data_IF_910331290432
#
_entry.id   IF_910331290432
#
_cell.length_a   1.000
_cell.length_b   1.000
_cell.length_c   1.000
_cell.angle_alpha   90.00
_cell.angle_beta   90.00
_cell.angle_gamma   90.00
#
_symmetry.space_group_name_H-M   'P 1'
#
loop_
_entity.id
_entity.type
_entity.pdbx_description
1 polymer ?
#
# COMPACT_ATOMS: atom_id res chain seq x y z
N UNK A 1 -19.88 15.95 11.57
CA UNK A 1 -18.93 15.51 10.80
C UNK A 1 -18.41 14.50 10.73
N UNK A 2 -19.21 13.26 11.02
CA UNK A 2 -18.91 11.90 10.28
C UNK A 2 -19.18 11.98 8.36
N UNK A 3 -19.83 12.97 8.09
CA UNK A 3 -20.12 12.96 6.80
C UNK A 3 -18.71 13.37 5.96
N UNK A 4 -18.56 14.25 6.72
CA UNK A 4 -16.94 15.37 5.79
C UNK A 4 -15.84 14.04 6.34
N UNK A 5 -15.88 13.65 6.72
CA UNK A 5 -14.73 12.38 7.22
C UNK A 5 -15.17 11.39 6.12
N UNK A 6 -16.30 10.75 6.16
CA UNK A 6 -16.39 9.41 4.98
C UNK A 6 -16.23 10.27 3.60
N UNK A 7 -16.43 11.73 3.01
CA UNK A 7 -16.68 12.03 1.61
C UNK A 7 -14.75 12.39 1.55
N UNK A 8 -14.18 12.70 2.67
CA UNK A 8 -12.43 13.55 2.66
C UNK A 8 -11.68 11.72 2.76
N UNK A 9 -12.50 10.74 3.19
CA UNK A 9 -11.61 9.35 2.91
C UNK A 9 -12.11 8.98 1.78
N UNK A 10 -13.35 8.91 1.03
CA UNK A 10 -13.91 8.69 -0.25
C UNK A 10 -13.03 9.32 -1.44
N UNK A 11 -12.41 10.71 -0.81
CA UNK A 11 -11.77 11.28 -2.01
C UNK A 11 -10.48 10.76 -1.99
N UNK A 12 -9.39 10.39 -0.75
CA UNK A 12 -8.68 9.97 -0.74
C UNK A 12 -8.49 9.03 -1.53
N UNK A 13 -9.46 7.81 -1.09
CA UNK A 13 -9.36 5.95 -1.83
C UNK A 13 -9.67 6.37 -3.14
N UNK A 14 -10.51 6.65 -3.61
CA UNK A 14 -10.93 6.92 -4.83
C UNK A 14 -10.59 7.62 -6.02
N UNK A 15 -11.23 9.20 -6.07
CA UNK A 15 -10.76 10.59 -6.36
C UNK A 15 -8.94 10.62 -6.86
N UNK A 16 -8.46 11.03 -5.34
CA UNK A 16 -6.45 11.44 -5.37
C UNK A 16 -6.22 9.76 -6.85
N UNK A 17 -5.98 8.54 -6.33
CA UNK A 17 -4.83 7.47 -7.63
C UNK A 17 -6.12 7.73 -9.02
N UNK A 18 -7.16 7.57 -9.05
CA UNK A 18 -7.89 7.68 -9.98
C UNK A 18 -7.50 9.52 -10.96
N UNK A 19 -7.56 10.20 -10.70
CA UNK A 19 -7.57 11.73 -10.57
C UNK A 19 -6.02 11.82 -11.03
N UNK A 20 -5.43 11.30 -10.13
CA UNK A 20 -3.70 11.41 -10.60
C UNK A 20 -3.03 10.44 -11.84
N UNK A 21 -3.82 9.36 -12.03
CA UNK A 21 -3.83 8.52 -12.79
C UNK A 21 -3.70 9.07 -14.28
N UNK A 22 -5.32 10.14 -14.20
CA UNK A 22 -5.65 10.99 -15.55
C UNK A 22 -4.81 11.59 -16.02
N UNK A 23 -4.36 12.40 -14.86
CA UNK A 23 -3.56 13.48 -15.52
C UNK A 23 -2.00 12.95 -15.78
N UNK A 24 -1.62 12.01 -15.16
CA UNK A 24 -0.56 11.29 -15.50
C UNK A 24 -0.26 10.42 -17.23
N UNK A 25 -1.75 10.21 -17.31
CA UNK A 25 -1.63 9.59 -18.94
C UNK A 25 -1.98 10.59 -19.94
N UNK A 26 -2.50 11.89 -19.49
CA UNK A 26 -2.48 12.94 -20.37
C UNK A 26 -0.95 13.64 -20.27
N UNK A 27 -0.46 13.20 -19.92
CA UNK A 27 1.56 13.67 -19.92
C UNK A 27 2.12 12.65 -20.70
N UNK A 28 2.05 11.50 -20.15
CA UNK A 28 2.84 10.44 -20.70
C UNK A 28 2.03 9.04 -20.97
N UNK A 29 2.55 8.73 -22.19
CA UNK A 29 1.85 7.26 -23.17
C UNK A 29 2.43 6.35 -21.79
N UNK A 30 1.40 4.95 -21.95
CA UNK A 30 2.23 4.35 -21.27
C UNK A 30 1.54 4.46 -19.73
N UNK A 31 1.38 5.66 -19.21
CA UNK A 31 0.73 6.06 -17.66
C UNK A 31 -0.31 5.07 -17.18
N UNK A 32 -1.22 4.71 -18.16
CA UNK A 32 -2.38 3.65 -18.25
C UNK A 32 -2.24 2.11 -17.69
N UNK A 33 -1.43 2.03 -18.57
CA UNK A 33 -0.76 0.90 -18.60
C UNK A 33 -0.41 0.54 -17.21
N UNK A 34 0.90 1.28 -16.87
CA UNK A 34 1.32 1.40 -15.79
C UNK A 34 0.59 1.08 -14.39
N UNK A 35 -0.55 1.89 -14.73
CA UNK A 35 -2.11 2.11 -12.96
C UNK A 35 -2.52 0.67 -13.44
N UNK A 36 -3.04 0.15 -14.76
CA UNK A 36 -3.63 -0.74 -14.64
C UNK A 36 -2.58 -2.38 -13.88
N UNK A 37 -1.42 -2.07 -14.15
CA UNK A 37 -0.59 -3.05 -14.20
C UNK A 37 -0.04 -3.17 -12.56
N UNK A 38 -0.16 -1.74 -11.93
CA UNK A 38 0.05 -1.64 -10.34
C UNK A 38 -1.53 -1.81 -9.51
N UNK A 39 -2.95 -1.70 -10.07
CA UNK A 39 -3.83 -2.87 -9.29
C UNK A 39 -3.30 -3.64 -9.60
N UNK A 40 -3.28 -4.44 -10.66
CA UNK A 40 -3.27 -5.82 -11.13
C UNK A 40 -1.93 -6.72 -9.46
N UNK A 41 -0.92 -6.16 -9.76
CA UNK A 41 0.24 -6.18 -8.72
C UNK A 41 -0.52 -6.47 -7.72
N UNK A 42 -1.37 -5.87 -6.95
CA UNK A 42 -1.98 -5.58 -5.45
C UNK A 42 -2.70 -6.93 -5.77
N UNK A 43 -3.85 -6.89 -6.65
CA UNK A 43 -5.02 -8.29 -6.76
C UNK A 43 -4.74 -9.54 -6.38
N UNK A 44 -3.32 -9.62 -6.95
CA UNK A 44 -2.51 -10.79 -7.66
C UNK A 44 -1.86 -10.74 -6.04
N UNK A 45 -1.21 -10.26 -5.95
CA UNK A 45 -0.47 -10.54 -4.35
C UNK A 45 -0.89 -10.56 -3.07
N UNK A 46 -1.99 -9.90 -2.64
CA UNK A 46 -2.83 -9.79 -1.52
C UNK A 46 -3.68 -10.50 -1.66
N UNK A 47 -5.30 -10.10 -2.24
CA UNK A 47 -6.22 -10.67 -2.27
C UNK A 47 -6.76 -12.33 -3.01
N UNK A 48 -5.74 -12.64 -3.81
CA UNK A 48 -5.89 -13.73 -4.73
C UNK A 48 -4.79 -15.01 -4.22
N UNK A 49 -3.82 -14.09 -3.48
CA UNK A 49 -2.42 -15.32 -2.88
C UNK A 49 -2.28 -14.91 -1.18
N UNK A 50 -1.98 -13.71 -1.12
CA UNK A 50 -1.66 -13.97 0.30
C UNK A 50 -2.35 -13.90 1.56
N UNK A 51 -3.55 -13.30 1.19
CA UNK A 51 -4.76 -13.07 2.21
C UNK A 51 -5.40 -14.61 1.81
N UNK A 52 -5.77 -15.34 1.47
CA UNK A 52 -6.46 -16.93 1.19
C UNK A 52 -5.42 -17.83 2.29
N UNK A 53 -3.65 -17.66 1.81
CA UNK A 53 -3.03 -18.09 2.43
C UNK A 53 -3.43 -18.14 4.14
N UNK A 54 -3.20 -16.81 4.35
CA UNK A 54 -2.81 -16.49 5.58
C UNK A 54 -4.19 -16.52 6.70
N UNK A 55 -5.52 -16.71 6.04
CA UNK A 55 -6.72 -16.84 6.55
C UNK A 55 -7.49 -18.22 6.17
N UNK A 56 -7.30 -18.86 5.49
CA UNK A 56 -7.70 -20.16 5.44
C UNK A 56 -6.58 -21.59 5.33
N UNK A 57 -5.48 -21.37 5.07
CA UNK A 57 -4.86 -22.29 4.74
C UNK A 57 -3.75 -22.48 5.97
N UNK A 58 -3.10 -21.50 6.49
CA UNK A 58 -2.30 -21.25 7.75
C UNK A 58 -2.99 -21.32 9.00
N UNK A 59 -4.23 -20.91 9.64
CA UNK A 59 -4.71 -21.43 10.23
C UNK A 59 -5.09 -22.79 10.36
N UNK A 60 -5.47 -24.00 9.35
CA UNK A 60 -4.88 -25.23 9.47
C UNK A 60 -3.82 -25.89 9.95
N UNK A 61 -3.32 -25.14 10.34
CA UNK A 61 -1.62 -25.40 11.34
C UNK A 61 -1.32 -25.26 12.75
N UNK A 62 -0.93 -25.80 13.67
CA UNK A 62 -0.77 -25.99 14.90
C UNK A 62 0.42 -24.82 15.14
N UNK A 63 1.44 -25.17 14.06
CA UNK A 63 2.47 -24.09 14.62
C UNK A 63 2.39 -22.43 13.92
N UNK A 64 1.15 -22.35 13.34
CA UNK A 64 0.62 -21.04 12.64
C UNK A 64 0.16 -20.50 14.27
N UNK A 65 -0.78 -21.32 14.60
CA UNK A 65 -1.32 -20.73 15.76
C UNK A 65 0.04 -20.51 17.18
N UNK A 66 0.67 -21.21 17.15
CA UNK A 66 1.69 -21.08 18.25
C UNK A 66 2.18 -19.78 17.69
N UNK A 67 2.77 -19.45 16.53
CA UNK A 67 3.57 -18.44 16.14
C UNK A 67 2.45 -16.82 16.09
N UNK A 68 1.13 -16.68 16.05
CA UNK A 68 0.27 -16.13 16.83
C UNK A 68 0.48 -15.87 18.00
N UNK A 69 0.82 -16.34 19.13
CA UNK A 69 1.55 -16.32 20.25
C UNK A 69 2.22 -15.27 21.03
N UNK A 70 3.42 -15.20 19.68
CA UNK A 70 4.22 -14.61 20.00
C UNK A 70 3.93 -12.88 18.59
N UNK A 71 4.30 -12.36 19.43
CA UNK A 71 3.87 -10.60 18.94
C UNK A 71 4.98 -10.49 18.04
N UNK A 72 6.28 -10.55 18.23
CA UNK A 72 7.53 -10.15 17.81
C UNK A 72 7.97 -11.47 16.58
N UNK A 73 7.55 -12.59 16.29
CA UNK A 73 8.16 -13.73 15.48
C UNK A 73 6.44 -13.31 14.50
N UNK A 74 5.17 -13.24 14.87
CA UNK A 74 3.77 -13.02 14.25
C UNK A 74 4.10 -11.79 13.58
N UNK A 75 4.46 -10.52 13.67
CA UNK A 75 4.28 -9.47 13.16
C UNK A 75 5.75 -9.11 12.24
N UNK A 76 6.78 -9.92 12.55
CA UNK A 76 7.91 -9.83 11.48
C UNK A 76 7.46 -11.40 10.59
N UNK A 77 6.47 -12.07 10.56
CA UNK A 77 5.95 -13.07 9.49
C UNK A 77 5.14 -12.70 8.59
N UNK A 78 3.93 -11.59 9.28
CA UNK A 78 3.02 -10.87 8.63
C UNK A 78 3.87 -9.52 7.70
N UNK A 79 4.90 -8.58 8.17
CA UNK A 79 5.37 -7.75 7.35
C UNK A 79 6.34 -8.82 6.30
N UNK A 80 7.40 -9.46 6.76
CA UNK A 80 7.90 -9.74 5.79
C UNK A 80 7.29 -10.67 4.73
N UNK A 81 6.38 -11.32 4.40
CA UNK A 81 5.58 -11.85 3.73
C UNK A 81 4.80 -10.96 3.26
N UNK A 82 4.35 -9.80 3.44
CA UNK A 82 3.55 -8.42 2.92
C UNK A 82 4.82 -8.06 1.86
N UNK A 83 5.85 -7.79 2.22
CA UNK A 83 7.29 -7.13 1.22
C UNK A 83 7.69 -8.60 -0.03
N UNK A 84 6.95 -9.35 0.79
CA UNK A 84 7.56 -10.89 -0.52
C UNK A 84 6.67 -10.84 -1.46
N UNK A 85 5.42 -10.95 -0.91
CA UNK A 85 4.25 -11.20 -2.18
C UNK A 85 4.54 -9.72 -2.81
N UNK A 86 4.04 -8.43 -2.47
CA UNK A 86 3.75 -7.18 -2.67
C UNK A 86 4.83 -7.02 -3.69
N UNK A 87 6.09 -7.20 -3.18
CA UNK A 87 7.19 -6.61 -4.15
C UNK A 87 7.50 -7.55 -4.61
N UNK A 88 7.53 -8.59 -4.61
CA UNK A 88 8.15 -9.36 -6.10
C UNK A 88 6.86 -9.49 -7.44
N UNK A 89 5.64 -9.41 -7.01
CA UNK A 89 4.68 -9.11 -8.00
C UNK A 89 4.67 -7.56 -8.85
N UNK A 90 4.99 -6.14 -8.21
CA UNK A 90 5.56 -5.19 -8.15
C UNK A 90 6.76 -5.66 -9.38
N UNK A 91 7.54 -6.53 -8.66
CA UNK A 91 8.95 -6.48 -9.85
C UNK A 91 8.53 -7.30 -11.24
N UNK A 92 7.87 -8.09 -10.95
CA UNK A 92 7.34 -9.21 -12.25
C UNK A 92 6.29 -8.40 -13.12
N UNK A 93 5.88 -7.76 -12.64
CA UNK A 93 4.68 -6.68 -13.50
C UNK A 93 5.72 -5.70 -13.94
N UNK A 94 6.61 -5.12 -13.47
CA UNK A 94 7.34 -4.24 -14.18
C UNK A 94 8.21 -4.58 -15.30
N UNK A 95 9.08 -5.88 -14.74
CA UNK A 95 10.15 -6.31 -15.70
C UNK A 95 9.40 -6.87 -16.89
N UNK A 96 8.18 -7.35 -16.54
CA UNK A 96 7.95 -8.69 -17.72
C UNK A 96 7.01 -7.76 -18.94
N UNK A 97 5.75 -6.72 -17.89
CA UNK A 97 4.26 -6.10 -19.00
C UNK A 97 4.83 -4.78 -18.98
N UNK A 98 5.99 -3.65 -18.14
CA UNK A 98 6.16 -2.56 -18.79
C UNK A 98 7.63 -2.56 -19.91
N UNK A 99 7.40 -3.28 -20.85
CA UNK A 99 8.57 -3.38 -21.90
C UNK A 99 8.73 -1.81 -22.41
N UNK A 100 7.92 -0.88 -22.43
CA UNK A 100 8.77 1.04 -22.73
C UNK A 100 9.89 1.07 -21.88
N UNK A 101 10.00 2.27 -22.55
CA UNK A 101 11.31 3.34 -22.08
C UNK A 101 10.47 3.72 -20.90
N UNK A 102 10.73 3.05 -19.51
CA UNK A 102 10.17 3.22 -18.43
C UNK A 102 10.78 4.58 -17.65
N UNK A 103 10.07 5.67 -17.26
CA UNK A 103 10.70 6.92 -16.48
C UNK A 103 9.63 7.32 -15.42
N UNK A 104 9.72 8.11 -14.75
CA UNK A 104 9.05 8.30 -13.47
C UNK A 104 7.75 8.56 -13.69
N UNK A 105 6.65 9.05 -14.49
CA UNK A 105 5.45 9.01 -14.40
C UNK A 105 4.49 7.72 -14.50
N UNK A 106 5.83 6.59 -15.46
CA UNK A 106 5.36 5.18 -15.40
C UNK A 106 4.92 4.42 -13.71
N UNK A 107 6.40 5.05 -13.01
CA UNK A 107 6.14 4.59 -11.59
C UNK A 107 5.44 5.48 -10.44
N UNK A 108 5.16 6.70 -10.68
CA UNK A 108 4.17 7.12 -10.11
C UNK A 108 2.66 6.67 -10.00
N UNK A 109 2.26 6.16 -11.83
CA UNK A 109 1.41 5.75 -11.53
C UNK A 109 1.05 4.81 -11.59
N UNK A 110 1.79 3.75 -11.30
CA UNK A 110 1.82 2.04 -10.77
C UNK A 110 1.51 2.29 -9.21
N UNK A 111 2.64 3.02 -8.71
CA UNK A 111 2.24 2.96 -6.74
C UNK A 111 0.65 3.36 -7.07
N UNK A 112 0.53 4.64 -7.63
CA UNK A 112 -1.26 5.05 -7.83
C UNK A 112 -2.14 3.80 -7.46
N UNK A 113 -1.90 2.97 -8.88
CA UNK A 113 -2.80 1.89 -9.37
C UNK A 113 -2.68 1.26 -8.28
N UNK A 114 -1.29 0.57 -7.12
CA UNK A 114 -1.11 -0.19 -6.61
C UNK A 114 -1.82 0.18 -5.20
N UNK A 115 -1.05 1.15 -4.63
CA UNK A 115 -1.87 1.67 -3.27
C UNK A 115 -2.73 2.26 -3.42
N UNK A 116 -3.71 2.88 -4.47
CA UNK A 116 -5.23 3.43 -4.95
C UNK A 116 -6.14 2.16 -4.63
N UNK A 117 -5.71 1.45 -5.36
CA UNK A 117 -6.64 -0.12 -5.26
C UNK A 117 -6.47 -0.79 -3.80
N UNK A 118 -5.62 -0.76 -3.27
CA UNK A 118 -5.84 -1.13 -1.69
C UNK A 118 -6.57 0.11 -1.06
N UNK A 119 -6.51 0.99 -1.42
CA UNK A 119 -7.33 2.12 -0.38
C UNK A 119 -8.68 1.48 -0.35
N UNK A 120 -8.97 1.91 -2.32
CA UNK A 120 -10.70 1.32 -2.33
C UNK A 120 -11.21 0.13 -1.64
N UNK A 121 -10.52 -1.01 -1.77
CA UNK A 121 -10.70 -2.23 -1.39
C UNK A 121 -10.75 -2.62 -0.25
N UNK A 122 -10.06 -2.03 0.79
CA UNK A 122 -9.68 -2.08 2.61
C UNK A 122 -10.76 -1.27 3.36
N UNK A 123 -10.87 0.29 2.79
CA UNK A 123 -11.54 0.88 3.46
C UNK A 123 -12.22 1.88 2.82
N UNK A 124 -12.04 2.34 1.24
CA UNK A 124 -13.03 2.97 0.11
C UNK A 124 -14.28 2.39 0.14
N UNK A 125 -14.55 1.32 -0.20
CA UNK A 125 -16.05 0.59 0.00
C UNK A 125 -16.78 0.99 0.85
N UNK A 126 -16.06 0.84 2.23
CA UNK A 126 -16.40 0.46 3.55
C UNK A 126 -17.27 2.02 3.52
N UNK A 127 -16.23 3.25 3.10
CA UNK A 127 -16.75 4.67 3.57
C UNK A 127 -17.74 4.89 2.63
N UNK A 128 -17.76 4.55 1.59
CA UNK A 128 -18.85 4.66 0.18
C UNK A 128 -20.23 4.05 0.79
N UNK A 129 -19.94 2.82 1.57
CA UNK A 129 -21.26 2.34 2.08
C UNK A 129 -21.77 3.02 3.29
N UNK A 130 -20.92 3.45 4.07
CA UNK A 130 -21.70 4.09 5.40
C UNK A 130 -22.16 5.48 5.18
N UNK A 131 -21.69 6.16 3.89
CA UNK A 131 -22.47 7.38 3.24
C UNK A 131 -23.43 7.48 2.58
N UNK A 132 -23.96 5.64 1.94
CA UNK A 132 -25.22 5.49 1.50
C UNK A 132 -26.21 5.26 2.79
N UNK A 133 -25.66 4.26 3.83
CA UNK A 133 -26.64 4.21 4.92
C UNK A 133 -27.10 5.58 5.73
N UNK A 134 -26.23 6.39 5.78
CA UNK A 134 -26.30 7.80 6.05
C UNK A 134 -27.55 8.60 5.38
N UNK A 135 -27.50 8.17 3.22
CA UNK A 135 -28.34 9.21 3.12
C UNK A 135 -29.51 8.24 3.05
N UNK A 136 -29.59 7.06 3.68
CA UNK A 136 -30.94 6.59 3.74
C UNK A 136 -30.95 6.38 5.40
N UNK A 137 -30.63 7.67 6.04
CA UNK A 137 -30.98 8.11 7.07
C UNK A 137 -30.98 7.08 8.28
N UNK A 138 -30.53 6.05 8.03
CA UNK A 138 -29.93 5.13 9.32
C UNK A 138 -28.62 5.10 9.84
N UNK A 139 -27.96 6.64 9.71
CA UNK A 139 -26.22 7.09 10.13
C UNK A 139 -25.85 6.95 11.73
N UNK A 140 -27.29 6.75 12.25
CA UNK A 140 -26.80 6.26 13.62
C UNK A 140 -27.01 5.09 13.98
N UNK A 141 -26.82 4.18 13.27
CA UNK A 141 -26.51 3.21 13.19
C UNK A 141 -25.02 2.45 13.25
N UNK A 142 -24.47 3.54 12.64
CA UNK A 142 -22.47 3.31 12.39
C UNK A 142 -21.73 3.00 13.52
N UNK A 143 -21.39 2.33 13.98
CA UNK A 143 -20.76 1.78 15.00
C UNK A 143 -19.09 2.55 15.25
N UNK A 144 -18.94 3.78 13.68
CA UNK A 144 -17.52 4.34 13.63
C UNK A 144 -17.64 6.05 14.14
N UNK A 145 -16.58 6.47 15.06
CA UNK A 145 -16.77 7.92 15.17
C UNK A 145 -16.07 8.83 14.15
N UNK A 146 -15.72 9.84 14.08
CA UNK A 146 -15.80 10.91 13.04
C UNK A 146 -13.83 10.66 12.84
N UNK A 147 -13.38 10.79 14.02
CA UNK A 147 -11.78 10.49 14.49
C UNK A 147 -11.53 9.31 13.66
N UNK A 148 -12.41 8.60 14.02
CA UNK A 148 -11.26 6.97 13.28
C UNK A 148 -11.86 7.11 12.28
N UNK A 149 -12.87 7.35 11.16
CA UNK A 149 -12.54 7.51 10.07
C UNK A 149 -11.30 8.49 9.19
N UNK A 150 -11.69 10.13 9.65
CA UNK A 150 -10.35 10.58 9.61
C UNK A 150 -8.94 9.98 9.77
N UNK A 151 -8.55 9.23 10.61
CA UNK A 151 -7.35 8.64 11.01
C UNK A 151 -7.36 7.72 10.15
N UNK A 152 -8.14 6.72 9.89
CA UNK A 152 -8.22 5.68 8.58
C UNK A 152 -7.87 6.35 7.40
N UNK A 153 -8.31 7.39 7.20
CA UNK A 153 -8.47 8.69 5.60
C UNK A 153 -6.68 8.72 5.57
N UNK A 154 -6.43 9.47 6.94
CA UNK A 154 -4.54 9.70 6.87
C UNK A 154 -3.85 8.50 6.60
N UNK A 155 -4.22 7.67 7.34
CA UNK A 155 -3.64 6.09 6.96
C UNK A 155 -3.26 5.40 5.27
N UNK A 156 -4.62 5.75 4.46
CA UNK A 156 -4.90 5.72 2.97
C UNK A 156 -3.91 6.37 2.56
N UNK A 157 -3.63 7.53 2.89
CA UNK A 157 -2.77 8.59 1.99
C UNK A 157 -1.05 8.17 2.53
N UNK A 158 -1.32 7.74 3.76
CA UNK A 158 0.37 7.20 3.74
C UNK A 158 0.75 5.70 3.13
N UNK A 159 -0.66 5.05 3.24
CA UNK A 159 -0.32 3.63 1.96
C UNK A 159 0.04 3.79 0.17
N UNK A 160 -0.40 4.63 0.12
CA UNK A 160 -0.60 5.73 -1.32
C UNK A 160 0.84 6.05 -1.24
N UNK A 161 1.14 6.61 -0.67
CA UNK A 161 2.48 7.78 -0.45
C UNK A 161 3.68 6.14 -0.60
N UNK A 162 3.91 5.62 0.02
CA UNK A 162 4.45 4.43 0.15
C UNK A 162 4.86 3.69 -1.05
N UNK A 163 3.37 2.82 -1.95
CA UNK A 163 3.54 2.54 -2.77
C UNK A 163 4.12 3.35 -3.26
N UNK A 164 3.97 4.25 -3.97
CA UNK A 164 4.62 5.20 -4.97
C UNK A 164 6.28 5.67 -4.65
N UNK A 165 6.54 5.30 -3.20
CA UNK A 165 7.93 5.45 -3.35
C UNK A 165 8.57 3.96 -3.44
N UNK A 166 7.75 2.91 -3.28
CA UNK A 166 8.17 1.43 -3.65
C UNK A 166 8.44 1.24 -4.83
N UNK A 167 7.24 1.71 -5.71
CA UNK A 167 7.45 1.52 -7.43
C UNK A 167 8.80 2.48 -8.00
N UNK A 168 8.99 3.67 -7.57
CA UNK A 168 9.72 3.84 -8.02
C UNK A 168 11.22 3.41 -7.90
N UNK A 169 11.50 2.70 -6.51
CA UNK A 169 12.48 2.28 -6.10
C UNK A 169 12.69 0.64 -7.07
N UNK A 170 11.81 -0.02 -7.12
CA UNK A 170 11.72 -1.70 -7.94
C UNK A 170 11.99 -0.88 -9.82
N UNK A 171 11.31 0.21 -9.27
CA UNK A 171 11.62 0.40 -11.23
C UNK A 171 12.67 1.05 -11.62
N UNK A 172 14.15 1.61 -10.14
CA UNK A 172 14.90 1.68 -10.74
C UNK A 172 15.93 0.47 -10.75
N UNK A 173 15.44 -0.54 -9.58
CA UNK A 173 15.96 -1.81 -9.67
C UNK A 173 15.93 -2.68 -10.97
N UNK A 174 15.42 -2.41 -11.70
CA UNK A 174 14.44 -3.01 -12.96
C UNK A 174 15.29 -2.56 -14.12
N UNK A 175 15.44 -1.14 -14.03
CA UNK A 175 16.11 -0.41 -14.89
C UNK A 175 17.73 -0.34 -15.10
N UNK A 176 18.12 -0.55 -14.04
CA UNK A 176 19.66 -0.91 -13.67
C UNK A 176 19.78 -2.19 -13.64
N UNK A 177 18.80 -3.09 -13.83
CA UNK A 177 19.15 -4.83 -14.03
C UNK A 177 19.51 -5.28 -12.24
N UNK A 178 19.73 -4.28 -11.44
CA UNK A 178 20.45 -4.67 -10.26
C UNK A 178 18.82 -5.21 -9.04
N UNK A 179 19.27 -6.35 -8.74
CA UNK A 179 17.88 -7.37 -7.71
C UNK A 179 18.21 -6.64 -6.24
N UNK A 180 18.81 -5.94 -5.91
CA UNK A 180 19.42 -5.97 -4.42
C UNK A 180 18.17 -4.38 -4.37
N UNK A 181 17.70 -3.71 -4.97
CA UNK A 181 16.61 -2.46 -4.94
C UNK A 181 15.07 -3.94 -4.54
N UNK A 182 15.19 -4.93 -4.95
CA UNK A 182 13.80 -5.08 -4.74
C UNK A 182 14.13 -5.57 -2.95
N UNK A 183 15.60 -6.37 -3.09
CA UNK A 183 15.39 -6.73 -1.69
C UNK A 183 15.36 -5.71 -0.59
N UNK A 184 15.96 -4.35 -1.01
CA UNK A 184 15.48 -3.28 -0.20
C UNK A 184 13.71 -2.46 -0.02
N UNK A 185 13.01 -2.77 -1.06
CA UNK A 185 11.87 -2.68 -1.21
C UNK A 185 10.95 -3.70 -0.49
N UNK A 186 11.36 -4.70 -0.11
CA UNK A 186 11.14 -5.95 0.49
C UNK A 186 11.02 -5.65 2.31
N UNK A 187 12.47 -5.34 2.41
CA UNK A 187 12.68 -4.89 3.65
C UNK A 187 12.00 -3.47 4.05
N UNK A 188 12.27 -2.50 3.26
CA UNK A 188 11.31 -1.41 3.72
C UNK A 188 9.72 -1.58 4.22
N UNK A 189 9.17 -2.70 3.26
CA UNK A 189 7.77 -2.98 3.40
C UNK A 189 7.51 -3.70 4.45
N UNK A 190 8.68 -4.92 4.66
CA UNK A 190 8.91 -5.44 6.22
C UNK A 190 8.95 -4.60 7.61
N UNK A 191 9.53 -3.58 7.03
CA UNK A 191 9.81 -2.58 8.37
C UNK A 191 8.58 -1.56 8.49
N UNK A 192 8.29 -1.65 7.29
CA UNK A 192 6.07 -0.79 7.73
C UNK A 192 5.55 -1.61 8.16
N UNK A 193 5.18 -3.14 8.19
CA UNK A 193 4.03 -3.60 8.65
C UNK A 193 4.13 -4.35 10.20
N UNK A 194 5.80 -5.17 9.85
CA UNK A 194 6.38 -5.81 11.50
C UNK A 194 6.11 -5.40 12.76
N UNK A 195 6.36 -3.82 12.79
CA UNK A 195 6.28 -3.37 13.66
C UNK A 195 5.37 -3.13 14.05
N UNK A 196 4.14 -2.61 13.80
CA UNK A 196 2.79 -2.34 14.22
C UNK A 196 2.32 -3.60 14.74
N UNK A 197 2.56 -4.72 14.59
CA UNK A 197 1.93 -5.42 15.40
C UNK A 197 2.56 -6.01 17.34
N UNK A 198 3.71 -5.45 16.79
CA UNK A 198 4.94 -5.15 18.13
C UNK A 198 4.75 -4.49 18.74
N UNK A 199 3.94 -3.22 18.21
CA UNK A 199 3.93 -1.58 18.78
C UNK A 199 2.28 -1.99 19.51
N UNK A 200 1.67 -2.22 18.96
CA UNK A 200 0.16 -2.61 19.95
C UNK A 200 0.07 -3.05 20.66
N UNK A 201 0.99 -4.95 20.84
CA UNK A 201 0.69 -6.04 21.36
C UNK A 201 1.15 -6.07 22.59
N UNK A 202 2.78 -5.23 22.19
CA UNK A 202 4.05 -5.49 23.44
C UNK A 202 4.28 -3.73 23.93
N UNK A 203 3.50 -2.72 23.29
CA UNK A 203 3.63 -1.64 23.79
C UNK A 203 2.88 -0.70 23.79
N UNK A 204 1.49 -0.98 24.06
CA UNK A 204 0.52 -0.90 23.93
C UNK A 204 0.19 0.64 23.10
N UNK A 205 1.22 0.76 21.90
CA UNK A 205 0.41 2.05 21.16
C UNK A 205 -0.59 2.34 20.54
N UNK A 206 -1.38 3.20 20.65
CA UNK A 206 -2.82 3.62 20.38
C UNK A 206 -2.77 3.97 18.56
N UNK A 207 -3.77 3.85 18.04
CA UNK A 207 -3.61 4.02 16.90
C UNK A 207 -3.25 5.16 16.44
N UNK A 208 -3.27 6.43 17.05
CA UNK A 208 -2.36 7.68 16.40
C UNK A 208 -1.01 7.49 16.15
N UNK A 209 -0.44 6.74 17.46
CA UNK A 209 1.03 6.40 17.18
C UNK A 209 0.98 5.28 15.95
N UNK A 210 0.51 4.80 15.97
CA UNK A 210 0.78 3.73 14.30
C UNK A 210 0.90 4.81 13.18
N UNK A 211 -0.47 5.50 12.99
CA UNK A 211 -0.57 6.33 12.04
C UNK A 211 0.90 7.30 11.98
N UNK A 212 1.32 7.87 12.97
CA UNK A 212 2.34 8.96 12.98
C UNK A 212 3.71 7.88 12.49
N UNK A 213 3.59 6.37 12.89
CA UNK A 213 4.83 5.74 12.53
C UNK A 213 4.86 5.35 11.11
N UNK A 214 3.65 5.00 10.69
CA UNK A 214 3.59 4.54 9.34
C UNK A 214 3.63 5.43 8.03
N UNK A 215 2.96 6.54 8.33
CA UNK A 215 3.54 8.03 7.84
C UNK A 215 4.81 7.98 7.58
N UNK A 216 5.96 8.31 8.89
CA UNK A 216 7.14 7.87 8.64
C UNK A 216 7.93 7.27 7.90
N UNK A 217 7.44 5.91 7.70
CA UNK A 217 7.80 5.13 6.76
C UNK A 217 7.64 5.42 5.41
N UNK A 218 6.42 5.56 4.93
CA UNK A 218 6.06 6.03 3.85
C UNK A 218 6.67 7.37 3.54
N UNK A 219 6.84 8.50 3.83
CA UNK A 219 7.75 9.32 3.20
C UNK A 219 9.32 8.95 3.44
N UNK A 220 10.30 8.06 4.44
CA UNK A 220 11.11 7.34 4.11
C UNK A 220 11.20 6.76 3.05
N UNK A 221 10.32 5.89 2.28
CA UNK A 221 10.25 5.07 1.27
C UNK A 221 10.20 6.11 -0.26
N UNK A 222 8.95 7.22 0.02
CA UNK A 222 9.12 8.18 -0.83
C UNK A 222 9.97 8.34 -1.36
N UNK A 223 11.15 9.48 -0.43
CA UNK A 223 12.15 10.10 -0.63
C UNK A 223 13.27 9.20 -0.94
N UNK A 224 13.31 7.76 -0.37
CA UNK A 224 14.31 7.17 -0.84
C UNK A 224 14.12 6.07 -2.38
N UNK A 225 12.45 6.50 -2.56
CA UNK A 225 12.65 5.89 -4.06
C UNK A 225 12.86 7.21 -5.17
N UNK A 226 12.08 8.34 -4.92
CA UNK A 226 12.60 9.29 -5.51
C UNK A 226 13.57 9.64 -5.80
N UNK A 227 14.96 10.05 -4.72
CA UNK A 227 16.51 9.95 -5.05
C UNK A 227 17.24 8.68 -5.32
N UNK A 228 16.61 7.52 -5.34
CA UNK A 228 17.54 6.35 -5.89
C UNK A 228 16.85 6.60 -7.89
N UNK A 229 15.71 7.00 -8.57
CA UNK A 229 15.50 6.95 -9.09
C UNK A 229 16.28 8.31 -9.80
N UNK A 230 16.26 9.38 -9.32
CA UNK A 230 17.05 10.68 -9.99
C UNK A 230 18.66 10.43 -9.80
N UNK A 231 19.47 9.34 -9.25
CA UNK A 231 20.34 9.54 -9.35
C UNK A 231 21.37 8.73 -10.59
N UNK A 232 22.07 9.46 -10.98
CA UNK A 232 22.71 9.49 -12.57
C UNK A 232 23.57 8.14 -12.62
N UNK A 233 23.87 7.09 -13.31
CA UNK A 233 24.44 5.98 -13.69
C UNK A 233 25.99 6.17 -13.53
N UNK A 234 26.70 7.12 -13.22
CA UNK A 234 27.58 7.53 -13.17
C UNK A 234 28.50 7.44 -11.56
N UNK A 235 27.33 7.29 -10.17
CA UNK A 235 27.22 7.16 -9.39
C UNK A 235 26.99 5.75 -8.42
N UNK A 236 26.83 4.84 -8.99
CA UNK A 236 26.33 3.70 -9.14
C UNK A 236 27.43 2.43 -9.23
#
# INVERSE_FOLDING_TARGET
MLAAGLLFGSFICFVLPIGGAVMLMRRKKGAGKAFLFGMLAFIVSQPLLRLPLLQIVLPQYAWFAVLQMDPWRYGLFLGLTAGLFEETARWIAIRFFLKEKINIEHGLSFGLGHGGVEAMLFVGIQFVYMLFLMIMGKGALLPVGAGTVFVSSLERLSAILFHIGASLLVMHGVRRKKARYLAVAILLHTLLDAPIVVLQAVFGVGVAGIEVYAALAAVITLVAGIWCYQTPKKYE
#
